data_IF_326583809216
#
_entry.id   IF_326583809216
#
_cell.length_a   1.000
_cell.length_b   1.000
_cell.length_c   1.000
_cell.angle_alpha   90.00
_cell.angle_beta   90.00
_cell.angle_gamma   90.00
#
_symmetry.space_group_name_H-M   'P 1'
#
loop_
_entity.id
_entity.type
_entity.pdbx_description
1 polymer ?
#
# COMPACT_ATOMS: atom_id res chain seq x y z
N UNK A 1 5.97 24.99 -16.49
CA UNK A 1 4.66 24.44 -15.77
C UNK A 1 5.81 23.14 -15.21
N UNK A 2 5.94 23.56 -13.49
CA UNK A 2 6.66 22.13 -12.61
C UNK A 2 5.96 21.04 -13.31
N UNK A 3 6.14 20.32 -13.56
CA UNK A 3 5.77 18.89 -13.78
C UNK A 3 6.16 18.31 -12.42
N UNK A 4 5.08 17.78 -11.27
CA UNK A 4 5.18 16.56 -10.21
C UNK A 4 6.03 16.13 -10.54
N UNK A 5 7.26 15.72 -9.76
CA UNK A 5 7.77 15.01 -9.83
C UNK A 5 7.90 13.36 -9.56
N UNK A 6 6.90 13.06 -9.48
CA UNK A 6 6.17 12.13 -9.49
C UNK A 6 5.88 11.55 -11.03
N UNK A 7 5.14 12.74 -11.56
CA UNK A 7 4.76 12.66 -13.24
C UNK A 7 5.77 12.25 -14.31
N UNK A 8 6.91 13.03 -13.59
CA UNK A 8 8.38 13.24 -14.30
C UNK A 8 9.19 11.73 -13.98
N UNK A 9 9.01 11.16 -13.36
CA UNK A 9 9.49 9.75 -12.74
C UNK A 9 8.75 8.92 -13.43
N UNK A 10 7.45 8.86 -13.35
CA UNK A 10 6.97 7.71 -14.38
C UNK A 10 7.18 8.05 -15.95
N UNK A 11 7.26 9.15 -16.34
CA UNK A 11 7.51 10.21 -17.74
C UNK A 11 9.30 9.13 -18.48
N UNK A 12 10.24 9.61 -17.61
CA UNK A 12 11.68 8.95 -17.89
C UNK A 12 11.50 7.42 -17.58
N UNK A 13 10.82 6.80 -17.13
CA UNK A 13 10.69 5.39 -17.26
C UNK A 13 10.00 4.95 -18.75
N UNK A 14 8.96 5.50 -19.05
CA UNK A 14 8.53 5.15 -20.80
C UNK A 14 9.50 5.73 -21.63
N UNK A 15 10.28 6.99 -21.95
CA UNK A 15 11.41 7.17 -22.52
C UNK A 15 11.98 6.11 -22.21
N UNK A 16 12.98 5.74 -21.37
CA UNK A 16 13.90 4.58 -21.07
C UNK A 16 13.93 3.15 -22.03
N UNK A 17 12.39 2.87 -21.46
CA UNK A 17 12.05 1.57 -21.86
C UNK A 17 11.37 1.94 -23.72
N UNK A 18 11.32 2.83 -24.38
CA UNK A 18 10.47 3.04 -25.52
C UNK A 18 9.31 2.52 -25.43
N UNK A 19 8.70 2.74 -24.25
CA UNK A 19 6.93 3.01 -24.13
C UNK A 19 6.39 4.43 -24.43
N UNK A 20 5.40 3.84 -25.26
CA UNK A 20 4.50 5.18 -25.45
C UNK A 20 3.37 5.69 -24.79
N UNK A 21 3.14 4.87 -23.71
CA UNK A 21 1.95 5.04 -22.12
C UNK A 21 2.26 3.55 -21.23
N UNK A 22 1.76 3.65 -20.54
CA UNK A 22 1.34 2.02 -19.49
C UNK A 22 0.86 0.93 -20.27
N UNK A 23 0.87 -0.21 -19.80
CA UNK A 23 0.01 -1.04 -20.36
C UNK A 23 -1.47 -1.14 -19.83
N UNK A 24 -1.59 -0.34 -18.55
CA UNK A 24 -2.77 -0.41 -18.12
C UNK A 24 -3.77 1.03 -17.67
N UNK A 25 -3.53 1.77 -19.28
CA UNK A 25 -4.31 3.08 -18.49
C UNK A 25 -5.14 3.14 -17.64
N UNK A 26 -5.96 2.47 -18.11
CA UNK A 26 -7.44 2.48 -17.06
C UNK A 26 -7.21 1.91 -15.57
N UNK A 27 -6.00 0.58 -15.36
CA UNK A 27 -5.99 0.60 -13.89
C UNK A 27 -5.24 1.88 -13.33
N UNK A 28 -4.18 2.22 -14.25
CA UNK A 28 -3.75 3.51 -13.71
C UNK A 28 -4.99 5.14 -13.09
N UNK A 29 -5.88 4.95 -14.00
CA UNK A 29 -6.54 5.82 -13.09
C UNK A 29 -7.32 5.46 -12.36
N UNK A 30 -7.78 4.64 -12.05
CA UNK A 30 -8.26 3.65 -10.83
C UNK A 30 -7.57 3.96 -9.95
N UNK A 31 -6.13 3.51 -9.74
CA UNK A 31 -5.52 3.77 -8.94
C UNK A 31 -5.43 4.87 -7.73
N UNK A 32 -5.39 5.91 -9.47
CA UNK A 32 -5.34 7.34 -8.74
C UNK A 32 -6.22 7.96 -8.04
N UNK A 33 -7.66 6.92 -8.62
CA UNK A 33 -9.19 7.99 -8.20
C UNK A 33 -9.45 7.11 -6.73
N UNK A 34 -8.46 6.37 -6.34
CA UNK A 34 -8.62 5.06 -4.63
C UNK A 34 -7.79 6.73 -3.37
N UNK A 35 -6.53 6.62 -4.35
CA UNK A 35 -6.18 8.14 -3.16
C UNK A 35 -6.88 9.19 -2.49
N UNK A 36 -7.71 9.74 -3.63
CA UNK A 36 -8.44 10.88 -2.88
C UNK A 36 -9.49 10.42 -1.82
N UNK A 37 -10.00 9.02 -2.56
CA UNK A 37 -10.72 9.03 -1.11
C UNK A 37 -10.65 7.97 -0.16
N UNK A 38 -9.43 7.71 -0.09
CA UNK A 38 -8.45 7.26 0.96
C UNK A 38 -8.25 8.42 2.17
N UNK A 39 -7.74 9.56 1.42
CA UNK A 39 -7.06 10.56 2.19
C UNK A 39 -8.26 11.05 2.69
N UNK A 40 -9.52 10.88 1.96
CA UNK A 40 -10.89 11.94 2.36
C UNK A 40 -11.13 11.23 4.03
N UNK A 41 -11.20 9.99 3.80
CA UNK A 41 -12.03 8.84 5.00
C UNK A 41 -10.63 9.20 6.19
N UNK A 42 -9.22 9.51 5.26
CA UNK A 42 -8.48 9.21 7.00
C UNK A 42 -8.35 10.49 7.52
N UNK A 43 -8.87 11.87 6.54
CA UNK A 43 -8.68 13.41 7.19
C UNK A 43 -10.26 13.20 7.77
N UNK A 44 -11.80 12.44 7.61
CA UNK A 44 -12.85 12.56 8.60
C UNK A 44 -12.54 12.12 9.98
N UNK A 45 -11.29 11.09 9.84
CA UNK A 45 -11.51 11.02 11.40
C UNK A 45 -11.48 12.22 12.39
N UNK A 46 -10.50 13.10 11.99
CA UNK A 46 -10.01 14.56 12.82
C UNK A 46 -11.54 14.95 13.31
N UNK A 47 -12.80 14.68 12.84
CA UNK A 47 -13.99 15.12 13.24
C UNK A 47 -14.98 14.21 14.12
N UNK A 48 -14.10 12.98 14.37
CA UNK A 48 -15.03 12.36 15.08
C UNK A 48 -14.80 13.26 16.53
N UNK A 49 -15.83 12.28 17.51
CA UNK A 49 -15.86 13.10 18.86
C UNK A 49 -14.37 12.63 20.03
N UNK A 50 -14.28 11.68 19.19
CA UNK A 50 -13.11 10.55 19.86
C UNK A 50 -11.44 11.19 19.13
N UNK A 51 -11.54 11.94 18.67
CA UNK A 51 -10.45 12.55 17.76
C UNK A 51 -9.63 11.53 16.79
N UNK A 52 -8.62 11.61 16.10
CA UNK A 52 -7.80 10.74 15.65
C UNK A 52 -7.58 9.43 16.54
N UNK A 53 -6.91 8.46 15.87
CA UNK A 53 -6.80 6.92 16.40
C UNK A 53 -5.41 7.48 17.27
N UNK A 54 -5.28 7.40 18.34
CA UNK A 54 -4.11 7.33 19.49
C UNK A 54 -3.28 6.65 19.43
N UNK A 55 -3.28 5.57 18.68
CA UNK A 55 -2.56 4.72 18.50
C UNK A 55 -1.02 4.67 17.74
N UNK A 56 -0.58 6.05 16.99
CA UNK A 56 0.29 6.16 15.98
C UNK A 56 0.13 5.18 15.07
N UNK A 57 1.38 5.08 14.19
CA UNK A 57 1.23 5.02 12.65
C UNK A 57 1.30 3.35 12.44
N UNK A 58 1.77 2.63 13.29
CA UNK A 58 2.26 1.05 13.60
C UNK A 58 0.52 0.43 14.02
N UNK A 59 -0.19 1.13 14.44
CA UNK A 59 -1.29 0.41 15.11
C UNK A 59 -1.29 -1.05 16.38
N UNK A 60 -0.21 -0.48 17.45
CA UNK A 60 -0.12 -1.63 17.68
C UNK A 60 -1.20 -2.01 19.01
N UNK A 61 -2.02 -3.51 19.19
CA UNK A 61 -2.55 -3.80 19.95
C UNK A 61 -1.82 -4.23 21.01
N UNK A 62 -2.94 -4.02 22.48
CA UNK A 62 -4.14 -3.57 22.51
C UNK A 62 -4.47 -2.14 22.49
N UNK A 63 -3.68 -1.27 22.00
CA UNK A 63 -4.04 0.48 22.23
C UNK A 63 -4.94 0.52 21.33
N UNK A 64 -4.40 -0.20 20.29
CA UNK A 64 -5.46 0.31 18.68
C UNK A 64 -6.72 -0.18 18.74
N UNK A 65 -6.99 -1.40 19.66
CA UNK A 65 -8.02 -1.87 20.00
C UNK A 65 -9.02 -1.50 21.22
N UNK A 66 -8.40 -0.51 21.38
CA UNK A 66 -9.14 0.67 22.53
C UNK A 66 -9.84 2.04 22.07
N UNK A 67 -9.57 2.00 20.84
CA UNK A 67 -9.52 3.63 20.15
C UNK A 67 -11.13 3.48 19.90
N UNK A 68 -11.30 4.86 19.46
CA UNK A 68 -12.86 5.33 19.76
C UNK A 68 -12.79 4.73 17.79
N UNK A 69 -14.46 5.65 17.79
CA UNK A 69 -15.38 5.63 16.46
C UNK A 69 -13.98 5.63 15.17
N UNK A 70 -13.28 6.39 15.12
CA UNK A 70 -12.24 6.54 13.96
C UNK A 70 -11.00 5.41 13.98
N UNK A 71 -10.88 4.42 14.60
CA UNK A 71 -10.34 3.49 14.31
C UNK A 71 -10.21 2.59 12.60
N UNK A 72 -11.63 2.26 12.52
CA UNK A 72 -12.36 1.68 11.79
C UNK A 72 -12.16 2.59 9.99
N UNK A 73 -12.19 3.68 10.50
CA UNK A 73 -12.12 4.78 9.41
C UNK A 73 -10.34 4.66 9.15
N UNK A 74 -9.35 4.80 9.77
CA UNK A 74 -7.82 4.48 9.20
C UNK A 74 -7.94 3.21 8.36
N UNK A 75 -8.20 2.16 9.37
CA UNK A 75 -7.74 0.61 8.95
C UNK A 75 -8.48 1.20 7.44
N UNK A 76 -9.53 0.85 6.87
CA UNK A 76 -10.19 1.24 5.64
C UNK A 76 -9.35 2.37 4.68
N UNK A 77 -9.37 3.42 5.50
CA UNK A 77 -8.24 4.06 4.47
C UNK A 77 -6.81 3.28 3.69
N UNK A 78 -6.33 2.61 4.95
CA UNK A 78 -5.30 1.93 4.93
C UNK A 78 -5.52 0.72 3.59
N UNK A 79 -6.59 -0.11 4.25
CA UNK A 79 -6.44 -0.63 2.75
C UNK A 79 -6.84 -0.45 1.26
N UNK A 80 -7.59 0.78 1.58
CA UNK A 80 -7.96 1.66 0.05
C UNK A 80 -6.81 2.27 -0.80
N UNK A 81 -5.23 2.53 0.53
CA UNK A 81 -3.81 2.89 -0.20
C UNK A 81 -3.41 1.57 -0.50
N UNK A 82 -3.46 0.90 0.29
CA UNK A 82 -2.47 -0.53 -0.19
C UNK A 82 -2.86 -1.19 -1.54
N UNK A 83 -4.41 -1.00 -1.58
CA UNK A 83 -5.15 -1.40 -3.25
C UNK A 83 -4.34 -0.63 -4.27
N UNK A 84 -4.90 0.75 -4.11
CA UNK A 84 -3.92 1.63 -4.59
C UNK A 84 -2.69 1.17 -4.83
N UNK A 85 -1.84 1.30 -3.97
CA UNK A 85 -0.45 0.49 -4.65
C UNK A 85 -0.01 -0.88 -5.31
N UNK A 86 -0.92 -1.79 -4.94
CA UNK A 86 -1.02 -3.36 -5.96
C UNK A 86 -1.03 -2.38 -7.45
N UNK A 87 -2.38 -1.91 -7.50
CA UNK A 87 -2.78 -1.92 -8.99
C UNK A 87 -1.65 -0.72 -9.57
N UNK A 88 -1.06 -0.04 -9.23
CA UNK A 88 0.58 0.59 -9.69
C UNK A 88 1.10 -0.12 -9.56
N UNK A 89 1.61 -1.10 -8.63
CA UNK A 89 2.94 -2.45 -8.74
C UNK A 89 2.42 -2.76 -10.30
N UNK A 90 1.15 -3.62 -10.24
CA UNK A 90 0.63 -4.18 -10.97
C UNK A 90 1.21 -4.02 -12.67
N UNK A 91 0.44 -2.50 -12.89
CA UNK A 91 1.09 -1.49 -13.89
C UNK A 91 1.97 -1.55 -14.23
N UNK A 92 2.98 -1.13 -13.62
CA UNK A 92 4.51 -1.33 -13.68
C UNK A 92 4.99 -2.29 -13.95
N UNK A 93 4.19 -3.62 -13.67
CA UNK A 93 5.41 -4.58 -13.99
C UNK A 93 5.35 -5.03 -15.37
N UNK A 94 3.88 -4.69 -15.89
CA UNK A 94 3.27 -5.34 -17.12
C UNK A 94 3.39 -4.45 -18.13
N UNK A 95 3.61 -3.17 -17.84
CA UNK A 95 5.08 -2.41 -18.84
C UNK A 95 5.98 -2.23 -19.11
N UNK A 96 6.72 -2.95 -17.65
CA UNK A 96 7.96 -3.00 -18.21
C UNK A 96 8.43 -4.35 -18.80
N UNK A 97 7.51 -5.68 -18.61
CA UNK A 97 7.96 -6.85 -19.13
C UNK A 97 7.25 -6.74 -20.80
N UNK A 98 6.21 -5.97 -20.89
CA UNK A 98 5.75 -6.07 -22.16
C UNK A 98 6.00 -5.13 -23.46
N UNK A 99 6.17 -3.84 -22.80
CA UNK A 99 5.89 -2.86 -23.74
C UNK A 99 7.19 -2.35 -23.64
N UNK A 100 8.42 -2.92 -23.86
CA UNK A 100 10.25 -2.85 -23.52
C UNK A 100 10.30 -2.43 -25.81
N UNK A 101 11.16 -1.96 -26.50
CA UNK A 101 11.58 -1.33 -27.22
C UNK A 101 12.08 -2.65 -27.86
N UNK A 102 11.68 -2.49 -29.43
CA UNK A 102 12.04 -3.92 -30.27
C UNK A 102 13.62 -4.05 -29.56
N UNK A 103 13.98 -5.29 -29.01
CA UNK A 103 15.73 -5.94 -29.43
C UNK A 103 15.98 -5.02 -28.09
N UNK A 104 15.71 -4.21 -26.91
CA UNK A 104 15.28 -4.25 -25.52
C UNK A 104 15.43 -5.56 -24.84
N UNK A 105 16.26 -6.30 -24.36
CA UNK A 105 16.00 -7.71 -23.28
C UNK A 105 16.24 -7.19 -22.14
N UNK A 106 15.94 -8.00 -20.93
CA UNK A 106 15.93 -7.41 -19.92
C UNK A 106 17.63 -6.92 -19.23
N UNK A 107 18.43 -7.61 -19.76
CA UNK A 107 19.71 -7.34 -19.46
C UNK A 107 20.55 -6.16 -20.56
N UNK A 108 19.38 -5.46 -20.99
CA UNK A 108 19.87 -4.04 -21.55
C UNK A 108 19.12 -2.77 -20.85
N UNK A 109 17.87 -3.17 -20.44
CA UNK A 109 17.47 -2.37 -19.19
C UNK A 109 18.61 -1.39 -18.33
N UNK A 110 17.91 0.01 -18.35
CA UNK A 110 18.88 0.66 -17.39
C UNK A 110 18.59 0.24 -16.48
N UNK A 111 19.65 0.48 -15.28
CA UNK A 111 19.26 0.10 -13.90
C UNK A 111 18.52 0.59 -12.91
N UNK A 112 18.21 1.89 -13.03
CA UNK A 112 16.50 2.27 -13.24
C UNK A 112 15.75 1.85 -12.94
N UNK A 113 15.43 1.49 -14.34
CA UNK A 113 14.00 0.57 -14.59
C UNK A 113 14.26 -1.28 -14.06
N UNK A 114 15.17 -1.44 -13.30
CA UNK A 114 15.48 -2.60 -12.59
C UNK A 114 14.71 -2.58 -11.47
N UNK A 115 15.18 -0.87 -10.74
CA UNK A 115 14.61 -0.59 -9.51
C UNK A 115 13.54 -0.30 -9.37
N UNK A 116 12.64 -0.23 -10.23
CA UNK A 116 11.54 0.00 -10.47
C UNK A 116 10.60 -0.91 -10.57
N UNK A 117 10.93 -2.32 -11.23
CA UNK A 117 10.49 -3.66 -11.65
C UNK A 117 11.07 -4.15 -9.97
N UNK A 118 11.65 -4.57 -9.59
CA UNK A 118 12.04 -5.01 -8.20
C UNK A 118 11.05 -4.34 -6.99
N UNK A 119 10.91 -2.97 -7.04
CA UNK A 119 10.13 -2.54 -6.36
C UNK A 119 9.05 -2.83 -6.43
N UNK A 120 8.46 -2.98 -7.78
CA UNK A 120 6.70 -3.06 -7.78
C UNK A 120 6.80 -4.73 -7.39
N UNK A 121 7.46 -5.97 -7.60
CA UNK A 121 7.36 -6.92 -7.02
C UNK A 121 7.01 -6.79 -5.45
N UNK A 122 8.07 -6.12 -4.88
CA UNK A 122 8.28 -6.05 -3.11
C UNK A 122 6.56 -5.94 -2.63
N UNK A 123 6.33 -4.34 -3.41
CA UNK A 123 4.79 -4.06 -3.28
C UNK A 123 3.81 -5.01 -3.48
N UNK A 124 3.98 -6.06 -3.82
CA UNK A 124 2.76 -6.99 -4.80
C UNK A 124 2.92 -8.04 -3.32
N UNK A 125 4.44 -8.66 -3.17
CA UNK A 125 4.68 -9.35 -2.00
C UNK A 125 3.87 -8.97 -0.69
N UNK A 126 4.50 -7.65 -0.40
CA UNK A 126 4.26 -6.87 1.11
C UNK A 126 3.17 -6.22 1.85
N UNK A 127 2.11 -5.60 0.53
CA UNK A 127 1.03 -5.33 0.95
C UNK A 127 -0.35 -6.10 1.35
N UNK A 128 -0.21 -7.36 0.89
CA UNK A 128 -1.36 -8.23 1.21
C UNK A 128 -1.28 -8.76 2.57
N UNK A 129 0.30 -8.53 3.32
CA UNK A 129 0.52 -8.96 4.25
C UNK A 129 0.38 -7.81 5.44
N UNK A 130 0.47 -6.39 5.52
CA UNK A 130 -0.07 -5.64 5.81
C UNK A 130 -1.72 -5.43 5.94
N UNK A 131 -2.00 -5.73 5.24
CA UNK A 131 -3.62 -5.49 4.84
C UNK A 131 -4.28 -7.12 5.75
N UNK A 132 -3.72 -8.50 5.61
CA UNK A 132 -4.18 -9.10 6.44
C UNK A 132 -4.00 -8.54 8.55
N UNK A 133 -3.15 -8.06 8.21
CA UNK A 133 -2.78 -7.76 9.98
C UNK A 133 -4.07 -6.75 10.37
N UNK A 134 -3.84 -5.87 9.77
CA UNK A 134 -4.94 -4.99 10.01
C UNK A 134 -6.48 -5.42 9.38
N UNK A 135 -6.85 -6.18 8.63
CA UNK A 135 -8.41 -7.23 8.93
C UNK A 135 -8.03 -7.70 9.88
N UNK A 136 -7.22 -8.64 10.43
CA UNK A 136 -7.43 -9.16 12.13
C UNK A 136 -7.84 -8.03 12.63
N UNK A 137 -7.10 -7.15 13.15
CA UNK A 137 -7.48 -6.05 13.72
C UNK A 137 -8.70 -5.50 13.68
N UNK A 138 -9.44 -5.52 12.48
CA UNK A 138 -11.34 -4.95 12.41
C UNK A 138 -11.92 -6.23 12.68
N UNK A 139 -11.22 -7.43 12.62
CA UNK A 139 -12.24 -8.52 13.26
C UNK A 139 -12.20 -8.38 15.14
N UNK A 140 -11.19 -8.30 15.08
CA UNK A 140 -10.91 -8.58 16.80
C UNK A 140 -11.62 -7.35 17.60
N UNK A 141 -12.18 -6.37 16.63
CA UNK A 141 -12.81 -5.36 17.37
C UNK A 141 -14.52 -5.56 17.00
N UNK A 142 -14.71 -6.04 15.36
CA UNK A 142 -16.12 -6.00 15.16
C UNK A 142 -17.45 -7.25 15.14
N UNK A 143 -16.19 -8.28 15.17
CA UNK A 143 -16.39 -9.90 14.89
C UNK A 143 -16.48 -10.03 15.98
N UNK A 144 -15.43 -9.85 17.29
CA UNK A 144 -15.68 -10.61 17.96
C UNK A 144 -14.15 -11.96 18.59
N UNK A 145 -13.69 -11.93 17.23
CA UNK A 145 -12.36 -12.55 17.59
C UNK A 145 -11.23 -12.05 18.12
N UNK A 146 -10.39 -13.17 18.45
CA UNK A 146 -8.99 -12.63 19.50
C UNK A 146 -8.09 -12.89 18.89
N UNK A 147 -7.27 -12.60 17.80
CA UNK A 147 -5.85 -12.85 17.30
C UNK A 147 -4.98 -12.14 18.30
N UNK A 148 -5.58 -10.69 18.51
CA UNK A 148 -4.71 -10.00 19.18
C UNK A 148 -4.80 -9.98 21.11
N UNK A 149 -6.17 -10.11 21.13
CA UNK A 149 -6.46 -9.85 22.84
C UNK A 149 -6.08 -11.43 23.62
N UNK A 150 -5.01 -10.96 24.45
CA UNK A 150 -4.65 -12.04 25.20
C UNK A 150 -6.02 -13.06 26.30
N UNK A 151 -6.59 -12.52 26.98
CA UNK A 151 -8.12 -13.04 27.32
C UNK A 151 -8.64 -13.77 26.33
N UNK A 152 -8.74 -13.70 24.86
CA UNK A 152 -8.97 -14.55 24.16
C UNK A 152 -8.54 -16.18 23.48
N UNK A 153 -7.12 -15.90 24.28
CA UNK A 153 -5.93 -16.72 23.86
C UNK A 153 -5.18 -16.23 22.68
N UNK A 154 -5.27 -14.71 22.12
CA UNK A 154 -4.45 -14.36 21.20
C UNK A 154 -3.02 -13.68 21.99
N UNK A 155 -2.40 -13.23 20.94
CA UNK A 155 -1.49 -12.40 20.98
C UNK A 155 -0.86 -11.03 20.35
N UNK A 156 -0.57 -10.24 21.38
CA UNK A 156 -0.83 -8.73 20.94
C UNK A 156 0.91 -8.69 19.57
N UNK A 157 1.94 -9.42 20.48
CA UNK A 157 3.01 -9.65 19.69
C UNK A 157 3.13 -10.12 18.36
N UNK A 158 1.87 -10.82 17.89
CA UNK A 158 1.68 -11.77 16.92
C UNK A 158 1.25 -10.36 15.94
N UNK A 159 1.10 -9.20 16.69
CA UNK A 159 0.59 -8.30 15.26
C UNK A 159 1.57 -7.59 14.90
N UNK A 160 2.74 -7.49 16.12
CA UNK A 160 3.97 -6.50 15.49
C UNK A 160 4.38 -7.79 14.22
N UNK A 161 4.99 -8.81 14.60
CA UNK A 161 5.62 -9.70 13.80
C UNK A 161 5.36 -9.52 12.23
N UNK A 162 3.83 -9.82 12.37
CA UNK A 162 3.03 -9.59 10.78
C UNK A 162 3.32 -8.18 10.19
N UNK A 163 3.05 -6.97 11.14
CA UNK A 163 3.11 -5.77 10.53
C UNK A 163 4.33 -5.61 10.20
N UNK A 164 5.87 -6.08 10.83
CA UNK A 164 7.08 -5.69 10.26
C UNK A 164 7.22 -6.98 9.43
N UNK A 165 6.95 -7.76 9.07
CA UNK A 165 6.87 -8.85 8.04
C UNK A 165 6.49 -8.00 6.33
N UNK A 166 5.67 -7.06 6.91
CA UNK A 166 5.42 -5.79 5.67
C UNK A 166 6.13 -4.18 6.04
N UNK A 167 6.38 -4.05 7.38
CA UNK A 167 7.14 -2.82 7.19
C UNK A 167 9.12 -2.77 7.01
N UNK A 168 9.39 -4.06 7.16
CA UNK A 168 10.82 -4.34 6.70
C UNK A 168 11.03 -4.27 5.45
N UNK A 169 10.51 -4.46 4.52
CA UNK A 169 10.75 -4.86 3.46
C UNK A 169 10.30 -3.35 2.45
N UNK A 170 9.26 -2.27 3.19
CA UNK A 170 9.07 -1.23 2.81
C UNK A 170 9.87 -0.16 3.28
N UNK A 171 10.99 0.03 4.07
CA UNK A 171 12.20 0.20 3.74
C UNK A 171 12.80 0.45 2.73
N UNK A 172 12.81 -0.85 2.22
CA UNK A 172 13.76 -1.12 1.00
C UNK A 172 12.82 -0.97 -0.27
N UNK A 173 11.77 -0.50 -0.53
CA UNK A 173 10.74 -0.07 -1.30
C UNK A 173 11.04 1.24 -1.57
#
# INVERSE_FOLDING_TARGET
>A
RKESSAASDVYKRQIMIGAPDMALPRLNNWSFWILPFAFTMLLSTLFFDSGGPAAGWTLYPPLSLQGGNSMPFVILSIHLLGISSILGAINVIATILNMRAPGMTLMKMPIFIWTWLITAFLLIAAMPVLAGAITMLLTDRFFGTSFFTASGGGDPVMFQHIFWFFGHPEVYI
#
